data_IF_816839242175
#
_entry.id   IF_816839242175
#
_cell.length_a   1.000
_cell.length_b   1.000
_cell.length_c   1.000
_cell.angle_alpha   90.00
_cell.angle_beta   90.00
_cell.angle_gamma   90.00
#
_symmetry.space_group_name_H-M   'P 1'
#
loop_
_entity.id
_entity.type
_entity.pdbx_description
1 polymer ?
#
# COMPACT_ATOMS: atom_id res chain seq x y z
N UNK A 1 80.90 -31.07 42.57
CA UNK A 1 79.93 -31.48 43.24
C UNK A 1 78.96 -31.84 43.26
N UNK A 2 78.13 -32.93 42.76
CA UNK A 2 77.02 -33.56 42.26
C UNK A 2 76.20 -33.78 43.71
N UNK A 3 74.90 -33.31 43.79
CA UNK A 3 74.31 -33.92 45.26
C UNK A 3 73.31 -34.93 44.50
N UNK A 4 72.95 -35.86 44.51
CA UNK A 4 71.93 -36.38 44.25
C UNK A 4 70.68 -36.49 45.25
N UNK A 5 69.41 -36.24 44.33
CA UNK A 5 68.05 -35.69 44.45
C UNK A 5 67.64 -37.47 44.77
N UNK A 6 67.19 -37.29 45.65
CA UNK A 6 66.19 -38.86 46.28
C UNK A 6 65.27 -38.77 45.11
N UNK A 7 64.81 -40.06 45.25
CA UNK A 7 63.57 -40.42 43.88
C UNK A 7 62.63 -40.33 45.65
N UNK A 8 60.77 -40.18 44.35
CA UNK A 8 59.79 -39.90 45.65
C UNK A 8 59.40 -41.32 45.94
N UNK A 9 58.98 -40.91 47.32
CA UNK A 9 58.41 -42.31 48.02
C UNK A 9 57.17 -42.34 47.28
N UNK A 10 56.58 -43.33 46.72
CA UNK A 10 55.00 -43.62 46.45
C UNK A 10 54.21 -43.75 47.36
N UNK A 11 52.98 -42.97 47.58
CA UNK A 11 51.45 -43.03 48.25
C UNK A 11 51.03 -43.97 48.53
N UNK A 12 50.90 -44.81 49.95
CA UNK A 12 50.03 -45.39 49.79
C UNK A 12 48.56 -45.77 49.75
N UNK A 13 48.11 -46.66 48.85
CA UNK A 13 46.46 -46.82 48.21
C UNK A 13 46.33 -47.51 49.36
N UNK A 14 44.82 -47.02 49.92
CA UNK A 14 43.97 -47.72 50.75
C UNK A 14 43.18 -48.69 50.10
N UNK A 15 43.03 -49.70 50.87
CA UNK A 15 42.63 -51.14 51.33
C UNK A 15 41.15 -51.01 51.55
N UNK A 16 40.41 -51.17 50.14
CA UNK A 16 39.05 -52.18 50.58
C UNK A 16 38.50 -53.41 50.81
N UNK A 17 37.89 -53.73 51.84
CA UNK A 17 37.50 -55.20 52.10
C UNK A 17 36.45 -55.28 50.93
N UNK A 18 36.52 -56.64 49.99
CA UNK A 18 35.19 -57.04 49.00
C UNK A 18 34.18 -57.41 50.01
N UNK A 19 33.40 -57.32 49.24
CA UNK A 19 31.43 -57.97 49.99
C UNK A 19 31.25 -58.51 48.48
N UNK A 20 31.06 -59.92 49.06
CA UNK A 20 30.14 -60.14 50.47
C UNK A 20 31.41 -61.11 50.73
N UNK A 21 31.55 -61.37 52.36
CA UNK A 21 32.47 -62.00 53.15
C UNK A 21 32.55 -63.33 53.18
N UNK A 22 33.23 -64.58 52.50
CA UNK A 22 32.76 -66.64 51.93
C UNK A 22 33.98 -66.56 51.57
N UNK A 23 35.23 -66.04 51.88
CA UNK A 23 36.80 -66.80 51.33
C UNK A 23 38.19 -66.11 51.55
N UNK A 24 38.95 -66.36 52.57
CA UNK A 24 40.33 -65.51 52.22
C UNK A 24 41.17 -65.29 51.55
N UNK A 25 40.47 -64.62 50.44
CA UNK A 25 41.03 -64.41 49.35
C UNK A 25 40.90 -62.82 49.21
N UNK A 26 42.20 -62.28 49.58
CA UNK A 26 42.27 -60.20 49.36
C UNK A 26 42.72 -60.27 47.70
N UNK A 27 42.02 -60.28 47.05
CA UNK A 27 42.00 -59.95 45.46
C UNK A 27 42.18 -58.39 45.74
N UNK A 28 43.16 -57.55 44.88
CA UNK A 28 43.34 -56.37 44.74
C UNK A 28 42.31 -56.38 43.57
N UNK A 29 41.66 -54.27 43.28
CA UNK A 29 40.46 -54.61 42.28
C UNK A 29 41.35 -54.60 41.03
N UNK A 30 42.50 -54.64 40.39
CA UNK A 30 43.29 -55.29 39.82
C UNK A 30 43.59 -56.71 39.49
N UNK A 31 42.98 -57.42 40.53
CA UNK A 31 43.73 -59.20 40.28
C UNK A 31 42.20 -60.11 39.98
N UNK A 32 41.28 -59.17 39.97
CA UNK A 32 39.69 -59.64 39.14
C UNK A 32 39.76 -59.42 37.71
N UNK A 33 40.22 -60.62 36.89
CA UNK A 33 39.83 -60.45 35.60
C UNK A 33 38.65 -60.04 35.24
N UNK A 34 38.58 -58.63 34.59
CA UNK A 34 37.38 -58.45 34.02
C UNK A 34 36.20 -59.62 33.19
N UNK A 35 35.80 -60.32 33.34
CA UNK A 35 34.87 -61.39 32.85
C UNK A 35 34.15 -60.77 31.48
N UNK A 36 34.78 -61.19 30.36
CA UNK A 36 34.04 -60.82 29.35
C UNK A 36 32.58 -61.53 29.42
N UNK A 37 31.50 -61.10 28.62
CA UNK A 37 30.49 -61.64 27.95
C UNK A 37 30.74 -62.82 27.71
N UNK A 38 31.70 -62.69 27.00
CA UNK A 38 32.20 -63.86 25.76
C UNK A 38 32.48 -65.09 26.71
N UNK A 39 33.31 -65.25 27.79
CA UNK A 39 33.69 -66.23 29.01
C UNK A 39 32.74 -66.44 29.50
N UNK A 40 31.60 -65.59 29.62
CA UNK A 40 30.70 -66.49 30.48
C UNK A 40 29.40 -67.34 30.01
N UNK A 41 29.34 -66.82 28.36
CA UNK A 41 28.94 -67.33 27.25
C UNK A 41 29.54 -69.05 26.87
N UNK A 42 30.84 -68.82 27.06
CA UNK A 42 31.57 -70.17 26.85
C UNK A 42 31.23 -71.10 27.79
N UNK A 43 31.57 -70.84 28.65
CA UNK A 43 30.93 -71.76 30.19
C UNK A 43 29.31 -72.28 30.26
N UNK A 44 28.12 -71.13 29.83
CA UNK A 44 26.68 -71.41 29.72
C UNK A 44 26.72 -72.55 28.41
N UNK A 45 27.34 -72.27 27.31
CA UNK A 45 27.44 -73.68 26.19
C UNK A 45 27.97 -75.00 27.06
N UNK A 46 29.31 -74.89 27.00
CA UNK A 46 29.54 -76.18 27.87
C UNK A 46 28.65 -76.91 28.42
N UNK A 47 28.02 -76.15 29.68
CA UNK A 47 26.46 -76.70 30.32
C UNK A 47 25.71 -77.26 29.81
N UNK A 48 25.17 -76.40 28.09
CA UNK A 48 24.23 -76.67 27.48
C UNK A 48 24.48 -78.10 26.66
N UNK A 49 26.30 -78.09 25.96
CA UNK A 49 26.78 -79.39 25.06
C UNK A 49 26.83 -80.82 26.11
N UNK A 50 26.85 -80.50 27.52
CA UNK A 50 26.89 -81.16 28.42
C UNK A 50 25.62 -81.81 28.51
N UNK A 51 24.32 -81.05 28.50
CA UNK A 51 23.05 -81.40 29.00
C UNK A 51 22.32 -81.96 27.83
N UNK A 52 22.61 -81.53 26.40
CA UNK A 52 22.42 -82.21 25.16
C UNK A 52 22.59 -83.39 24.63
N UNK A 53 21.83 -84.46 25.68
CA UNK A 53 21.63 -86.02 25.17
C UNK A 53 22.26 -87.13 26.11
N UNK A 54 22.20 -86.59 27.79
CA UNK A 54 22.90 -87.00 28.46
C UNK A 54 21.67 -87.82 29.57
N UNK A 55 20.95 -86.34 29.71
CA UNK A 55 20.06 -87.20 30.79
C UNK A 55 18.35 -87.52 29.91
N UNK A 56 18.43 -88.96 31.16
CA UNK A 56 17.27 -89.01 31.12
C UNK A 56 16.00 -87.90 31.46
N UNK A 57 14.69 -87.97 31.12
CA UNK A 57 13.25 -87.26 31.01
C UNK A 57 13.19 -86.95 32.90
N UNK A 58 13.97 -87.66 33.42
CA UNK A 58 13.89 -88.16 35.15
C UNK A 58 14.80 -87.44 36.09
N UNK A 59 15.71 -86.50 35.56
CA UNK A 59 16.69 -85.86 35.94
C UNK A 59 16.44 -84.11 36.00
N UNK A 60 14.80 -83.97 36.49
CA UNK A 60 14.91 -81.90 36.90
C UNK A 60 15.56 -81.36 36.89
N UNK A 61 17.02 -81.61 37.84
CA UNK A 61 18.00 -80.89 37.78
C UNK A 61 19.06 -80.00 36.74
N UNK A 62 18.91 -81.53 35.90
CA UNK A 62 20.00 -81.60 34.29
C UNK A 62 19.14 -80.08 33.50
N UNK A 63 17.63 -80.90 33.37
CA UNK A 63 16.75 -79.59 32.48
C UNK A 63 16.54 -78.20 33.26
N UNK A 64 16.36 -78.25 34.19
CA UNK A 64 16.55 -76.08 35.56
C UNK A 64 18.09 -76.06 34.55
N UNK A 65 19.10 -76.93 34.66
CA UNK A 65 20.86 -76.23 34.10
C UNK A 65 20.51 -75.49 33.14
N UNK A 66 19.85 -76.38 32.26
CA UNK A 66 20.24 -76.32 30.87
C UNK A 66 19.12 -74.59 30.66
N UNK A 67 18.19 -74.80 31.01
CA UNK A 67 17.06 -73.59 31.29
C UNK A 67 18.13 -72.71 31.70
N UNK A 68 18.50 -72.23 32.75
CA UNK A 68 19.20 -71.64 33.81
C UNK A 68 20.65 -71.22 32.60
N UNK A 69 21.03 -71.73 32.16
CA UNK A 69 22.12 -71.42 30.82
C UNK A 69 21.96 -71.01 29.76
N UNK A 70 20.53 -70.91 29.32
CA UNK A 70 20.19 -70.51 28.21
C UNK A 70 19.42 -68.74 28.75
N UNK A 71 19.07 -68.60 29.92
CA UNK A 71 18.39 -67.21 30.86
C UNK A 71 19.45 -66.83 30.66
N UNK A 72 20.44 -67.02 31.08
CA UNK A 72 21.78 -66.45 31.44
C UNK A 72 22.55 -65.64 30.15
N UNK A 73 22.58 -66.98 29.50
CA UNK A 73 23.39 -66.01 27.97
C UNK A 73 21.68 -64.64 27.31
N UNK A 74 20.57 -65.36 27.44
CA UNK A 74 19.58 -64.10 27.20
C UNK A 74 20.11 -62.40 28.23
N UNK A 75 20.61 -63.04 29.24
CA UNK A 75 20.42 -61.87 30.28
C UNK A 75 21.88 -61.17 29.63
N UNK A 76 23.27 -61.84 29.15
CA UNK A 76 24.38 -61.18 28.74
C UNK A 76 24.18 -60.65 27.40
N UNK A 77 23.37 -61.10 26.42
CA UNK A 77 22.91 -60.43 25.04
C UNK A 77 22.29 -58.99 25.34
N UNK A 78 21.05 -58.93 26.43
CA UNK A 78 20.58 -58.02 26.82
C UNK A 78 21.62 -57.21 27.26
N UNK A 79 22.34 -57.17 28.85
CA UNK A 79 23.84 -56.54 29.36
C UNK A 79 24.87 -55.51 27.97
N UNK A 80 25.07 -56.52 27.17
CA UNK A 80 25.93 -56.02 26.06
C UNK A 80 25.74 -54.53 24.86
N UNK A 81 24.19 -55.26 24.81
CA UNK A 81 23.18 -53.97 23.92
C UNK A 81 23.29 -52.95 24.78
N UNK A 82 22.41 -52.76 26.28
CA UNK A 82 22.85 -51.74 27.44
C UNK A 82 23.94 -51.21 27.29
N UNK A 83 25.05 -51.55 27.59
CA UNK A 83 26.52 -51.10 27.67
C UNK A 83 27.02 -50.58 26.71
N UNK A 84 26.60 -51.06 25.40
CA UNK A 84 26.83 -50.35 23.85
C UNK A 84 26.31 -48.91 23.63
N UNK A 85 24.98 -49.17 23.88
CA UNK A 85 23.96 -48.22 24.18
C UNK A 85 24.67 -46.98 24.89
N UNK A 86 24.69 -46.93 25.93
CA UNK A 86 25.51 -46.31 26.74
C UNK A 86 26.68 -45.58 26.61
N UNK A 87 27.61 -46.41 26.09
CA UNK A 87 29.01 -45.85 25.59
C UNK A 87 28.51 -45.23 24.67
N UNK A 88 27.81 -45.59 23.51
CA UNK A 88 27.61 -44.68 22.27
C UNK A 88 26.99 -43.02 22.45
N UNK A 89 25.99 -43.58 24.08
CA UNK A 89 25.42 -41.76 24.54
C UNK A 89 26.57 -41.13 25.26
N UNK A 90 27.22 -42.03 26.16
CA UNK A 90 28.82 -41.59 26.32
C UNK A 90 29.48 -40.99 25.65
N UNK A 91 29.98 -41.34 24.40
CA UNK A 91 30.72 -40.93 23.33
C UNK A 91 30.14 -39.73 22.48
N UNK A 92 28.99 -39.64 22.16
CA UNK A 92 28.13 -38.17 21.88
C UNK A 92 27.87 -37.27 23.22
N UNK A 93 28.02 -37.54 24.04
CA UNK A 93 28.14 -36.29 25.15
C UNK A 93 29.17 -36.03 25.13
N UNK A 94 30.30 -36.81 24.99
CA UNK A 94 32.10 -36.34 25.06
C UNK A 94 32.31 -35.62 23.59
N UNK A 95 31.71 -35.72 22.30
CA UNK A 95 31.84 -35.51 21.33
C UNK A 95 31.24 -33.84 21.19
N UNK A 96 29.96 -33.85 21.95
CA UNK A 96 29.11 -32.59 21.88
C UNK A 96 30.11 -31.67 23.21
N UNK A 97 30.61 -32.22 24.23
CA UNK A 97 31.18 -31.14 25.01
C UNK A 97 32.61 -30.67 24.16
N UNK A 98 33.23 -31.34 23.57
CA UNK A 98 34.45 -31.13 22.91
C UNK A 98 34.02 -30.09 21.58
N UNK A 99 33.00 -30.25 20.97
CA UNK A 99 32.65 -29.04 20.37
C UNK A 99 32.40 -27.95 20.96
N UNK A 100 31.72 -27.61 21.79
CA UNK A 100 31.51 -26.54 22.74
C UNK A 100 32.65 -25.94 23.27
N UNK A 101 33.45 -27.02 23.81
CA UNK A 101 35.03 -26.10 24.01
C UNK A 101 35.51 -25.77 22.85
N UNK A 102 35.57 -26.55 21.53
CA UNK A 102 36.26 -26.28 20.55
C UNK A 102 35.83 -24.60 19.67
N UNK A 103 34.47 -24.39 20.14
CA UNK A 103 33.66 -23.23 19.90
C UNK A 103 33.91 -22.20 21.06
N UNK A 104 34.30 -22.31 22.09
CA UNK A 104 34.72 -21.59 23.32
C UNK A 104 36.19 -20.95 22.83
N UNK A 105 37.24 -22.01 22.37
CA UNK A 105 38.19 -21.46 22.37
C UNK A 105 38.46 -21.17 20.93
N UNK A 106 37.92 -20.99 20.16
CA UNK A 106 37.63 -20.18 18.71
C UNK A 106 37.16 -18.52 19.15
N UNK A 107 35.82 -18.50 19.60
CA UNK A 107 35.36 -17.29 20.23
C UNK A 107 36.60 -16.50 21.38
N UNK A 108 37.01 -17.66 22.37
CA UNK A 108 37.15 -16.93 23.16
C UNK A 108 38.62 -17.22 23.74
N UNK A 109 39.26 -17.55 22.89
CA UNK A 109 41.01 -18.46 23.07
C UNK A 109 41.96 -18.04 22.19
N UNK A 110 41.62 -16.88 21.52
CA UNK A 110 42.93 -16.68 20.32
C UNK A 110 43.50 -15.91 21.35
N UNK A 111 45.09 -14.53 20.91
CA UNK A 111 45.19 -13.82 21.47
C UNK A 111 44.82 -12.47 22.60
N UNK A 112 43.38 -12.44 22.60
CA UNK A 112 42.36 -11.78 23.16
C UNK A 112 41.96 -12.85 24.27
N UNK A 113 42.57 -14.36 24.30
CA UNK A 113 41.42 -14.71 24.76
C UNK A 113 41.81 -15.54 26.34
N UNK A 114 42.33 -14.06 27.03
CA UNK A 114 42.78 -14.44 28.38
C UNK A 114 41.80 -13.43 29.27
N UNK A 115 40.22 -13.34 28.76
CA UNK A 115 39.37 -13.00 29.31
C UNK A 115 38.82 -13.66 30.29
N UNK A 116 38.86 -13.60 31.85
CA UNK A 116 38.28 -14.15 32.41
C UNK A 116 36.86 -14.38 32.67
N UNK A 117 36.04 -15.44 33.32
CA UNK A 117 34.94 -15.46 33.00
C UNK A 117 33.91 -13.95 33.69
N UNK A 118 34.92 -13.64 34.38
CA UNK A 118 34.48 -12.17 35.15
C UNK A 118 34.36 -11.23 34.24
N UNK A 119 35.17 -11.10 33.16
CA UNK A 119 35.44 -9.83 31.82
C UNK A 119 34.25 -10.25 31.15
N UNK A 120 33.82 -11.72 30.86
CA UNK A 120 32.93 -12.23 30.01
C UNK A 120 31.78 -11.54 30.36
N UNK A 121 31.67 -11.95 31.78
CA UNK A 121 30.15 -11.41 32.73
C UNK A 121 29.77 -9.86 32.66
N UNK A 122 31.35 -8.95 32.27
CA UNK A 122 31.11 -7.21 32.44
C UNK A 122 30.54 -7.37 31.34
N UNK A 123 31.03 -7.46 30.19
CA UNK A 123 30.72 -7.48 28.81
C UNK A 123 29.51 -7.57 28.79
N UNK A 124 29.17 -8.87 28.87
CA UNK A 124 27.86 -9.26 28.78
C UNK A 124 26.98 -8.17 29.46
N UNK A 125 27.25 -7.46 30.65
CA UNK A 125 25.94 -6.54 31.40
C UNK A 125 26.69 -5.15 30.44
N UNK A 126 27.64 -4.98 30.12
CA UNK A 126 27.97 -3.58 28.97
C UNK A 126 26.76 -3.79 27.96
N UNK A 127 26.91 -5.06 27.29
CA UNK A 127 26.00 -5.00 26.07
C UNK A 127 24.61 -5.13 26.54
N UNK A 128 24.01 -5.49 27.59
CA UNK A 128 22.70 -5.60 28.33
C UNK A 128 22.15 -4.16 28.04
N UNK A 129 23.08 -3.44 28.83
CA UNK A 129 22.74 -2.09 28.87
C UNK A 129 22.96 -1.41 27.69
N UNK A 130 23.44 -1.40 26.37
CA UNK A 130 23.70 -0.97 25.13
C UNK A 130 22.53 -1.12 24.58
N UNK A 131 21.80 -2.56 24.75
CA UNK A 131 20.93 -2.85 24.46
C UNK A 131 19.69 -2.25 24.99
N UNK A 132 19.47 -2.04 26.16
CA UNK A 132 18.61 -1.11 26.83
C UNK A 132 18.40 0.00 26.71
N UNK A 133 19.74 0.41 26.06
CA UNK A 133 19.91 2.12 25.90
C UNK A 133 19.16 2.53 24.14
N UNK A 134 19.61 1.55 23.35
CA UNK A 134 19.15 1.28 22.31
C UNK A 134 17.38 1.41 22.29
N UNK A 135 16.80 0.63 22.67
CA UNK A 135 15.61 0.15 22.87
C UNK A 135 15.20 1.34 23.29
N UNK A 136 15.70 2.34 24.42
CA UNK A 136 14.51 3.60 24.72
C UNK A 136 14.87 4.48 23.55
N UNK A 137 15.99 4.42 22.90
CA UNK A 137 16.51 5.52 22.07
C UNK A 137 15.27 5.35 20.90
N UNK A 138 15.05 3.78 20.21
CA UNK A 138 14.53 3.63 19.43
C UNK A 138 13.02 3.77 19.93
N UNK A 139 12.67 3.77 20.96
CA UNK A 139 11.23 4.59 21.37
C UNK A 139 10.79 5.48 21.64
N UNK A 140 11.90 6.28 21.84
CA UNK A 140 12.06 7.85 21.76
C UNK A 140 11.58 8.41 20.25
N UNK A 141 12.54 7.62 19.44
CA UNK A 141 12.45 8.22 17.65
C UNK A 141 10.79 7.73 17.47
N UNK A 142 10.72 6.63 17.37
CA UNK A 142 8.95 6.22 17.35
C UNK A 142 7.38 7.12 17.99
N UNK A 143 7.98 7.86 19.16
CA UNK A 143 7.02 8.55 19.71
C UNK A 143 7.54 9.75 18.69
N UNK A 144 8.43 10.70 18.26
CA UNK A 144 8.95 11.37 17.84
C UNK A 144 8.34 11.00 16.51
N UNK A 145 8.99 10.56 15.94
CA UNK A 145 8.21 10.04 14.25
C UNK A 145 6.30 10.30 14.26
N UNK A 146 5.57 9.58 15.44
CA UNK A 146 4.22 9.51 15.46
C UNK A 146 3.90 11.15 15.75
N UNK A 147 4.52 11.98 16.26
CA UNK A 147 3.69 13.46 16.66
C UNK A 147 4.19 13.81 15.23
N UNK A 148 5.32 13.93 14.49
CA UNK A 148 5.92 14.51 13.43
C UNK A 148 4.35 14.23 11.89
N UNK A 149 4.22 13.08 12.33
CA UNK A 149 3.03 12.24 11.16
C UNK A 149 1.93 12.92 11.64
N UNK A 150 1.21 12.94 12.92
CA UNK A 150 0.08 13.91 13.20
C UNK A 150 0.25 15.45 13.26
N UNK A 151 1.36 16.38 13.00
CA UNK A 151 1.63 16.92 12.25
C UNK A 151 1.38 17.33 11.01
N UNK A 152 2.11 16.57 10.34
CA UNK A 152 1.58 16.44 8.72
C UNK A 152 0.41 16.28 8.72
N UNK A 153 -0.47 15.18 8.79
CA UNK A 153 -2.08 15.41 8.88
C UNK A 153 -2.69 16.48 9.21
N UNK A 154 -2.50 17.17 10.34
CA UNK A 154 -3.21 18.57 10.35
C UNK A 154 -2.73 19.27 8.94
N UNK A 155 -1.72 19.48 9.10
CA UNK A 155 -1.33 20.42 7.56
C UNK A 155 -1.71 20.28 6.18
N UNK A 156 -1.85 19.04 6.16
CA UNK A 156 -2.62 18.61 5.03
C UNK A 156 -4.18 18.68 5.32
N UNK A 157 -4.90 18.42 5.71
CA UNK A 157 -5.91 18.86 6.08
C UNK A 157 -6.64 19.87 6.57
N UNK A 158 -5.63 21.59 7.07
CA UNK A 158 -5.76 22.68 6.41
C UNK A 158 -5.59 23.26 5.20
N UNK A 159 -4.33 22.60 4.32
CA UNK A 159 -4.47 22.93 3.62
C UNK A 159 -5.87 22.82 2.07
N UNK A 160 -6.20 21.25 2.73
CA UNK A 160 -7.66 21.02 2.28
C UNK A 160 -8.66 21.74 2.51
N UNK A 161 -8.85 22.24 3.87
CA UNK A 161 -9.87 23.30 3.71
C UNK A 161 -9.33 24.69 3.18
N UNK A 162 -8.43 24.87 3.76
CA UNK A 162 -8.06 26.34 3.25
C UNK A 162 -8.73 26.16 1.28
N UNK A 163 -8.03 25.18 0.62
CA UNK A 163 -8.56 25.06 -0.79
C UNK A 163 -9.92 24.92 -1.10
N UNK A 164 -10.72 24.25 -0.09
CA UNK A 164 -12.04 23.87 -0.73
C UNK A 164 -12.72 25.31 0.04
N UNK A 165 -12.18 26.55 0.85
CA UNK A 165 -12.56 27.84 1.14
C UNK A 165 -12.12 28.69 -0.50
N UNK A 166 -11.18 28.47 -0.88
CA UNK A 166 -11.20 29.18 -1.92
C UNK A 166 -11.28 29.03 -2.95
N UNK A 167 -11.83 27.60 -3.40
CA UNK A 167 -13.05 27.25 -4.64
C UNK A 167 -14.23 27.52 -4.16
N UNK A 168 -14.98 27.49 -3.02
CA UNK A 168 -16.13 28.06 -2.64
C UNK A 168 -15.95 29.66 -2.76
N UNK A 169 -15.27 30.57 -2.77
CA UNK A 169 -14.97 31.94 -2.95
C UNK A 169 -15.20 31.95 -4.09
N UNK A 170 -14.25 31.75 -5.22
CA UNK A 170 -14.43 31.58 -6.47
C UNK A 170 -15.56 31.53 -7.02
N UNK A 171 -16.00 29.83 -7.17
CA UNK A 171 -17.85 29.69 -7.17
C UNK A 171 -18.66 31.13 -7.19
N UNK A 172 -18.39 31.21 -5.98
CA UNK A 172 -19.55 32.14 -5.58
C UNK A 172 -19.40 33.43 -6.49
N UNK A 173 -18.07 33.99 -6.81
CA UNK A 173 -17.65 35.14 -7.15
C UNK A 173 -18.13 35.05 -8.97
N UNK A 174 -18.09 33.75 -9.48
CA UNK A 174 -18.41 33.41 -10.95
C UNK A 174 -20.19 33.30 -10.85
N UNK A 175 -20.78 33.03 -9.73
CA UNK A 175 -22.30 33.28 -9.41
C UNK A 175 -22.78 34.38 -9.49
N UNK A 176 -22.20 34.93 -9.36
CA UNK A 176 -22.63 36.78 -8.77
C UNK A 176 -22.16 37.43 -10.31
N UNK A 177 -21.52 37.26 -10.46
CA UNK A 177 -21.05 37.76 -11.80
C UNK A 177 -21.66 36.94 -12.91
N UNK A 178 -22.61 36.02 -13.16
CA UNK A 178 -23.20 35.21 -13.75
C UNK A 178 -24.96 35.99 -13.55
N UNK A 179 -25.14 36.51 -12.34
CA UNK A 179 -26.42 37.00 -12.30
C UNK A 179 -26.63 38.62 -12.26
N UNK A 180 -25.12 39.22 -12.18
CA UNK A 180 -25.02 40.66 -12.41
C UNK A 180 -25.23 40.41 -14.40
N UNK A 181 -24.77 39.59 -14.95
CA UNK A 181 -24.98 39.76 -16.50
C UNK A 181 -26.09 39.55 -16.90
N UNK A 182 -26.66 38.60 -16.46
CA UNK A 182 -28.29 38.04 -16.69
C UNK A 182 -28.85 39.25 -16.15
N UNK A 183 -29.08 39.90 -14.83
CA UNK A 183 -29.63 41.59 -14.99
C UNK A 183 -29.93 42.65 -15.93
N UNK A 184 -28.60 42.46 -16.28
CA UNK A 184 -27.99 43.20 -17.33
C UNK A 184 -28.20 43.05 -18.87
N UNK A 185 -28.56 41.86 -19.33
CA UNK A 185 -29.50 41.23 -20.33
C UNK A 185 -30.67 41.28 -20.07
N UNK A 186 -31.29 41.30 -18.74
CA UNK A 186 -32.84 41.28 -18.79
C UNK A 186 -33.06 42.63 -18.86
N UNK A 187 -32.11 43.74 -18.18
CA UNK A 187 -32.52 45.29 -17.92
C UNK A 187 -32.37 45.54 -19.57
N UNK A 188 -32.14 45.23 -20.30
CA UNK A 188 -31.21 45.75 -22.01
C UNK A 188 -32.50 45.12 -22.85
N UNK A 189 -33.13 44.10 -22.55
CA UNK A 189 -34.16 43.66 -23.22
C UNK A 189 -35.53 44.61 -22.68
N UNK A 190 -35.51 44.42 -21.70
CA UNK A 190 -36.80 45.07 -21.49
C UNK A 190 -36.80 46.65 -21.65
N UNK A 191 -35.84 47.54 -21.89
CA UNK A 191 -35.66 48.50 -22.70
C UNK A 191 -35.92 48.60 -24.05
N UNK A 192 -35.76 47.16 -24.97
CA UNK A 192 -35.16 46.93 -26.33
C UNK A 192 -36.95 47.31 -26.20
N UNK A 193 -37.66 46.48 -25.44
CA UNK A 193 -39.37 45.96 -25.83
C UNK A 193 -40.03 47.63 -25.42
N UNK A 194 -39.44 48.47 -24.59
CA UNK A 194 -40.34 49.69 -24.38
C UNK A 194 -39.97 50.49 -25.59
N UNK A 195 -38.76 50.59 -25.91
CA UNK A 195 -38.83 51.26 -27.41
C UNK A 195 -39.31 51.10 -28.50
N UNK A 196 -39.57 49.65 -28.94
CA UNK A 196 -40.02 48.77 -29.86
C UNK A 196 -41.64 48.81 -29.65
N UNK A 197 -42.15 49.42 -27.95
CA UNK A 197 -43.22 49.45 -27.93
C UNK A 197 -43.96 50.93 -28.31
N UNK A 198 -42.88 51.47 -27.78
CA UNK A 198 -42.97 53.37 -28.25
C UNK A 198 -43.07 53.38 -30.16
N UNK A 199 -42.31 52.71 -30.53
CA UNK A 199 -42.00 52.93 -32.16
C UNK A 199 -43.28 52.51 -32.91
N UNK A 200 -43.74 51.60 -32.24
CA UNK A 200 -45.33 50.91 -32.61
C UNK A 200 -46.12 51.66 -32.30
N UNK A 201 -46.56 52.67 -31.73
CA UNK A 201 -47.42 53.50 -31.07
C UNK A 201 -46.87 54.78 -31.83
N UNK A 202 -45.94 55.12 -32.05
CA UNK A 202 -45.62 56.41 -33.02
C UNK A 202 -46.21 55.86 -34.21
N UNK A 203 -45.54 54.62 -34.81
CA UNK A 203 -46.41 54.33 -36.28
C UNK A 203 -48.19 54.12 -36.31
N UNK A 204 -48.03 53.70 -35.29
CA UNK A 204 -49.85 53.43 -35.20
C UNK A 204 -50.59 55.35 -35.89
N UNK A 205 -49.83 56.15 -34.61
CA UNK A 205 -50.34 57.66 -34.67
C UNK A 205 -50.00 58.17 -36.02
N UNK A 206 -49.09 58.01 -36.58
CA UNK A 206 -48.41 58.31 -38.28
C UNK A 206 -50.24 57.76 -39.25
N UNK A 207 -50.00 56.59 -39.00
CA UNK A 207 -51.09 55.44 -40.21
C UNK A 207 -52.08 55.43 -39.50
N UNK A 208 -53.29 56.54 -38.21
CA UNK A 208 -53.91 57.10 -37.94
C UNK A 208 -54.00 58.52 -38.75
N UNK A 209 -53.33 59.39 -38.81
CA UNK A 209 -52.96 60.52 -39.14
C UNK A 209 -53.18 60.72 -41.22
N UNK A 210 -52.09 59.97 -41.73
CA UNK A 210 -52.63 59.12 -42.89
C UNK A 210 -53.81 59.10 -43.34
N UNK A 211 -54.37 57.90 -42.58
CA UNK A 211 -55.53 57.50 -42.79
C UNK A 211 -56.94 58.47 -43.07
N UNK A 212 -56.89 59.37 -41.75
CA UNK A 212 -57.52 61.14 -42.10
C UNK A 212 -57.38 61.32 -43.05
N UNK A 213 -56.24 62.09 -43.58
CA UNK A 213 -55.71 62.37 -44.82
C UNK A 213 -56.42 61.56 -45.98
N UNK A 214 -55.99 60.84 -46.21
CA UNK A 214 -56.01 59.64 -47.41
C UNK A 214 -58.20 60.22 -47.30
N UNK A 215 -59.14 59.93 -46.33
CA UNK A 215 -60.46 60.32 -46.04
C UNK A 215 -61.03 61.55 -46.32
N UNK A 216 -59.98 62.87 -46.14
CA UNK A 216 -60.11 64.18 -46.42
C UNK A 216 -59.78 64.26 -47.88
N UNK A 217 -58.76 63.54 -48.78
CA UNK A 217 -58.87 64.00 -50.46
C UNK A 217 -59.87 63.24 -50.67
N UNK A 218 -60.58 61.59 -50.48
CA UNK A 218 -61.21 61.18 -50.86
C UNK A 218 -62.87 62.15 -50.96
N UNK A 219 -62.95 62.59 -49.79
CA UNK A 219 -64.31 63.44 -49.48
C UNK A 219 -64.31 64.41 -50.58
N UNK A 220 -62.90 65.27 -51.11
CA UNK A 220 -63.10 66.40 -51.60
C UNK A 220 -62.77 65.80 -53.21
N UNK A 221 -62.78 64.91 -53.39
CA UNK A 221 -62.23 64.34 -54.75
C UNK A 221 -64.09 64.05 -55.33
N UNK A 222 -64.65 63.43 -54.06
CA UNK A 222 -66.11 62.99 -54.67
C UNK A 222 -66.94 64.43 -54.61
N UNK A 223 -66.61 65.34 -53.90
CA UNK A 223 -67.54 66.62 -54.55
C UNK A 223 -66.89 67.42 -55.77
N UNK A 224 -65.23 66.74 -56.05
CA UNK A 224 -65.02 67.20 -57.52
C UNK A 224 -66.10 66.41 -58.33
N UNK A 225 -66.51 65.08 -58.45
CA UNK A 225 -66.94 63.91 -59.51
C UNK A 225 -68.40 64.49 -59.40
N UNK A 226 -69.20 64.98 -58.73
CA UNK A 226 -70.23 65.54 -58.78
C UNK A 226 -70.53 66.73 -59.73
N UNK A 227 -69.67 67.01 -60.84
CA UNK A 227 -69.71 67.69 -62.09
C UNK A 227 -69.76 66.36 -63.35
N UNK A 228 -69.43 65.34 -63.35
CA UNK A 228 -69.01 64.24 -64.04
C UNK A 228 -69.26 63.09 -64.53
N UNK A 229 -70.67 62.62 -64.93
CA UNK A 229 -71.28 61.83 -65.19
C UNK A 229 -71.72 60.53 -64.42
N UNK A 230 -72.98 60.03 -64.86
CA UNK A 230 -73.43 58.91 -64.47
C UNK A 230 -73.09 57.72 -64.93
N UNK A 231 -72.61 56.85 -64.22
CA UNK A 231 -73.52 55.18 -64.83
C UNK A 231 -72.62 53.80 -63.91
N UNK A 232 -73.10 53.05 -63.61
CA UNK A 232 -73.02 51.56 -63.14
C UNK A 232 -72.43 51.24 -62.08
N UNK A 233 -73.62 50.30 -61.43
CA UNK A 233 -73.42 49.22 -60.58
C UNK A 233 -73.05 48.61 -59.82
N UNK A 234 -73.25 47.71 -59.20
CA UNK A 234 -72.85 47.34 -57.29
C UNK A 234 -72.36 45.56 -57.47
N UNK A 235 -71.00 45.19 -57.52
CA UNK A 235 -70.51 43.71 -56.54
C UNK A 235 -69.61 44.16 -55.50
N UNK A 236 -70.50 43.57 -54.47
CA UNK A 236 -70.50 41.94 -53.92
C UNK A 236 -69.51 42.18 -52.57
N UNK A 237 -70.16 41.72 -51.45
CA UNK A 237 -69.64 41.28 -50.55
C UNK A 237 -68.15 40.69 -50.83
N UNK A 238 -67.42 40.33 -49.08
CA UNK A 238 -66.98 39.97 -48.28
C UNK A 238 -66.31 40.46 -47.37
N UNK A 239 -66.87 40.11 -45.93
CA UNK A 239 -66.99 39.82 -44.91
C UNK A 239 -65.90 38.59 -44.47
N UNK A 240 -64.91 39.21 -43.98
CA UNK A 240 -64.19 37.84 -43.06
C UNK A 240 -63.32 38.58 -42.92
N UNK A 241 -62.38 38.35 -41.59
CA UNK A 241 -61.15 38.69 -41.14
C UNK A 241 -61.46 38.08 -39.64
N UNK A 242 -61.41 36.88 -39.23
CA UNK A 242 -61.02 36.45 -38.06
C UNK A 242 -59.45 36.41 -37.72
N UNK A 243 -59.43 36.05 -36.38
CA UNK A 243 -58.62 36.24 -35.57
C UNK A 243 -57.01 34.99 -36.05
N UNK A 244 -56.04 36.12 -36.48
CA UNK A 244 -54.97 35.38 -36.68
C UNK A 244 -54.24 34.95 -35.24
N UNK A 245 -54.37 33.88 -35.15
CA UNK A 245 -53.63 32.91 -33.96
C UNK A 245 -52.04 32.74 -34.62
N UNK A 246 -51.03 33.53 -34.06
CA UNK A 246 -49.68 32.97 -34.64
C UNK A 246 -49.04 32.20 -33.40
N UNK A 247 -49.17 30.76 -33.93
CA UNK A 247 -48.33 29.93 -33.82
C UNK A 247 -46.94 29.99 -35.13
N UNK A 248 -45.72 30.40 -34.09
CA UNK A 248 -44.67 30.62 -34.67
C UNK A 248 -44.15 29.01 -35.06
N UNK A 249 -44.93 28.36 -36.09
CA UNK A 249 -44.13 26.98 -36.81
C UNK A 249 -43.04 27.73 -37.87
N UNK A 250 -41.43 27.60 -37.38
CA UNK A 250 -40.47 27.70 -38.48
C UNK A 250 -40.03 27.35 -39.41
N UNK A 251 -41.65 27.22 -40.30
CA UNK A 251 -41.45 25.90 -41.50
C UNK A 251 -40.38 26.83 -42.98
N UNK A 252 -39.09 26.30 -42.95
CA UNK A 252 -38.20 27.17 -43.77
C UNK A 252 -38.01 26.86 -45.03
N UNK A 253 -39.01 26.76 -45.63
CA UNK A 253 -39.51 26.98 -47.10
C UNK A 253 -39.73 28.35 -47.70
N UNK A 254 -38.92 28.33 -48.98
CA UNK A 254 -39.31 29.59 -48.94
C UNK A 254 -40.10 29.86 -50.41
N UNK A 255 -40.95 30.93 -49.89
CA UNK A 255 -42.15 31.34 -50.65
C UNK A 255 -42.18 31.58 -51.65
N UNK A 256 -42.77 31.29 -53.23
CA UNK A 256 -42.52 31.58 -54.42
C UNK A 256 -42.68 33.14 -54.79
N UNK A 257 -43.79 33.77 -53.58
CA UNK A 257 -43.81 35.04 -53.89
C UNK A 257 -43.36 36.10 -52.61
N UNK A 258 -42.24 35.92 -52.40
CA UNK A 258 -41.44 36.65 -51.55
C UNK A 258 -40.68 37.72 -52.75
N UNK A 259 -40.80 38.97 -51.96
CA UNK A 259 -40.18 40.20 -52.93
C UNK A 259 -38.88 39.97 -52.34
N UNK A 260 -38.43 40.43 -53.97
CA UNK A 260 -36.76 40.03 -54.40
C UNK A 260 -35.95 40.66 -52.65
N UNK A 261 -36.18 41.78 -52.56
CA UNK A 261 -35.63 42.52 -51.51
C UNK A 261 -35.72 41.94 -50.19
N UNK A 262 -36.74 41.44 -49.83
CA UNK A 262 -36.88 40.45 -48.49
C UNK A 262 -36.00 39.11 -48.21
N UNK A 263 -35.58 38.89 -49.89
CA UNK A 263 -34.78 37.09 -50.18
C UNK A 263 -33.53 38.13 -49.64
N UNK A 264 -33.12 39.45 -50.25
CA UNK A 264 -31.53 39.60 -50.12
C UNK A 264 -31.84 40.07 -48.28
N UNK A 265 -32.30 40.85 -47.70
CA UNK A 265 -32.22 40.78 -46.25
C UNK A 265 -32.13 39.23 -45.10
N UNK A 266 -32.60 38.85 -45.96
CA UNK A 266 -32.88 37.04 -45.28
C UNK A 266 -31.79 36.46 -45.40
N UNK A 267 -31.42 36.98 -46.65
CA UNK A 267 -29.23 35.92 -46.95
C UNK A 267 -28.60 36.85 -46.33
N UNK A 268 -28.33 38.31 -45.85
CA UNK A 268 -27.74 39.08 -45.44
C UNK A 268 -27.45 39.16 -44.05
N UNK A 269 -29.22 38.53 -43.35
CA UNK A 269 -28.87 38.35 -41.99
C UNK A 269 -28.42 36.55 -41.41
N UNK A 270 -29.07 35.38 -42.53
CA UNK A 270 -28.25 34.04 -42.75
C UNK A 270 -26.76 34.70 -42.89
N UNK A 271 -26.53 35.18 -43.74
CA UNK A 271 -25.01 35.19 -43.87
C UNK A 271 -24.16 35.73 -42.35
N UNK A 272 -24.95 36.86 -41.81
CA UNK A 272 -24.28 37.50 -40.55
C UNK A 272 -24.30 36.73 -39.36
N UNK A 273 -25.46 35.85 -39.06
CA UNK A 273 -25.44 34.76 -38.10
C UNK A 273 -24.70 33.78 -38.42
N UNK A 274 -24.00 32.84 -39.72
CA UNK A 274 -23.02 32.31 -39.90
C UNK A 274 -21.69 32.61 -39.64
N UNK A 275 -21.85 33.79 -39.86
CA UNK A 275 -20.68 34.70 -39.36
C UNK A 275 -20.06 34.69 -38.19
N UNK A 276 -20.85 35.45 -37.40
CA UNK A 276 -21.39 35.32 -35.58
C UNK A 276 -21.11 33.80 -35.29
N UNK A 277 -21.68 33.09 -35.80
CA UNK A 277 -21.41 31.88 -35.40
C UNK A 277 -20.14 31.12 -35.28
N UNK A 278 -19.55 31.65 -36.92
CA UNK A 278 -18.07 31.42 -36.82
C UNK A 278 -17.38 31.92 -35.84
N UNK A 279 -17.20 33.15 -35.62
CA UNK A 279 -16.66 33.78 -34.41
C UNK A 279 -16.83 32.75 -33.12
N UNK A 280 -18.30 32.70 -33.00
CA UNK A 280 -18.43 32.31 -31.25
C UNK A 280 -17.19 31.06 -31.08
N UNK A 281 -17.83 30.14 -32.40
CA UNK A 281 -17.16 28.50 -32.27
C UNK A 281 -15.24 28.97 -32.18
N UNK A 282 -14.59 29.92 -33.36
CA UNK A 282 -13.09 30.34 -32.68
C UNK A 282 -12.87 30.81 -31.47
N UNK A 283 -13.78 31.35 -31.33
CA UNK A 283 -13.62 32.22 -29.57
C UNK A 283 -13.20 30.83 -28.44
N UNK A 284 -14.73 29.93 -28.96
CA UNK A 284 -14.37 28.25 -27.74
C UNK A 284 -13.72 28.13 -27.84
N UNK A 285 -13.24 27.72 -28.96
CA UNK A 285 -11.70 27.01 -29.79
C UNK A 285 -10.70 27.64 -28.85
N UNK A 286 -10.63 29.09 -29.34
CA UNK A 286 -9.41 29.38 -28.77
C UNK A 286 -9.23 29.26 -26.89
N UNK A 287 -10.57 29.56 -26.38
CA UNK A 287 -10.49 29.47 -25.02
C UNK A 287 -9.88 27.86 -24.48
N UNK A 288 -10.85 27.02 -25.08
CA UNK A 288 -10.65 26.17 -24.69
C UNK A 288 -8.99 25.42 -25.39
N UNK A 289 -8.48 25.81 -25.92
CA UNK A 289 -7.14 25.47 -26.00
C UNK A 289 -6.49 26.32 -25.19
N UNK A 290 -6.46 26.90 -24.73
CA UNK A 290 -5.94 28.13 -23.81
C UNK A 290 -6.11 27.60 -22.16
N UNK A 291 -7.46 27.02 -22.09
CA UNK A 291 -7.07 26.54 -20.67
C UNK A 291 -6.78 24.88 -20.61
N UNK A 292 -6.83 23.86 -21.99
CA UNK A 292 -6.10 23.14 -21.51
C UNK A 292 -4.57 22.89 -21.94
N UNK A 293 -4.02 24.17 -22.02
CA UNK A 293 -2.88 24.45 -22.02
C UNK A 293 -1.99 24.79 -20.62
N UNK A 294 -2.96 25.84 -19.84
CA UNK A 294 -2.73 26.09 -18.72
C UNK A 294 -2.98 24.38 -17.48
N UNK A 295 -3.74 23.95 -17.92
CA UNK A 295 -4.03 22.51 -17.03
C UNK A 295 -2.49 21.66 -17.56
N UNK A 296 -2.35 21.86 -18.45
CA UNK A 296 -1.45 20.79 -18.99
C UNK A 296 0.13 21.98 -18.05
N UNK A 297 0.04 22.61 -18.40
CA UNK A 297 1.78 23.18 -17.97
C UNK A 297 1.63 23.44 -15.96
N UNK A 298 0.36 23.19 -15.37
CA UNK A 298 -0.03 22.82 -14.21
C UNK A 298 0.66 21.48 -13.81
N UNK A 299 0.20 20.74 -14.71
CA UNK A 299 0.27 19.25 -14.35
C UNK A 299 1.46 18.82 -14.77
N UNK A 300 2.25 19.53 -15.24
CA UNK A 300 3.74 19.24 -15.74
C UNK A 300 4.69 19.94 -14.41
N UNK A 301 3.89 21.05 -13.73
CA UNK A 301 5.02 21.33 -12.57
C UNK A 301 4.71 20.33 -11.17
N UNK A 302 3.07 20.29 -11.17
CA UNK A 302 2.93 19.70 -10.01
C UNK A 302 4.15 17.92 -10.23
N UNK A 303 3.71 17.78 -11.35
CA UNK A 303 4.44 16.27 -11.47
C UNK A 303 6.41 16.21 -11.57
N UNK A 304 7.12 17.19 -11.85
CA UNK A 304 8.19 17.84 -11.72
C UNK A 304 8.47 18.01 -9.93
N UNK A 305 7.69 18.80 -9.25
CA UNK A 305 7.88 18.93 -7.58
C UNK A 305 7.70 17.42 -7.24
N UNK A 306 6.81 16.45 -7.53
CA UNK A 306 6.79 14.93 -7.50
C UNK A 306 8.31 14.18 -7.51
N UNK A 307 8.73 14.52 -9.08
CA UNK A 307 9.55 14.32 -9.00
C UNK A 307 11.09 14.42 -8.31
N UNK A 308 11.34 15.34 -8.26
CA UNK A 308 12.43 16.18 -7.31
C UNK A 308 12.10 15.76 -5.89
N UNK A 309 10.68 15.42 -5.16
CA UNK A 309 10.36 14.96 -3.88
C UNK A 309 10.99 13.43 -3.76
N UNK A 310 10.72 13.07 -4.88
CA UNK A 310 11.49 11.40 -4.98
C UNK A 310 12.64 11.07 -4.89
N UNK A 311 13.53 11.62 -5.26
CA UNK A 311 15.05 11.84 -5.73
C UNK A 311 15.80 12.26 -4.89
N UNK A 312 15.07 13.30 -3.69
CA UNK A 312 15.15 13.76 -2.44
C UNK A 312 15.40 12.83 -1.37
N UNK A 313 14.11 11.80 -1.48
CA UNK A 313 13.95 10.79 -0.35
C UNK A 313 14.55 9.60 -0.96
N UNK A 314 15.07 9.08 -2.05
CA UNK A 314 16.12 8.08 -2.46
C UNK A 314 17.70 8.56 -1.61
N UNK A 315 18.21 9.59 -1.74
CA UNK A 315 18.67 10.19 -1.44
C UNK A 315 19.12 10.06 -0.08
N UNK A 316 18.25 10.46 0.88
CA UNK A 316 17.99 10.20 2.09
C UNK A 316 17.75 9.08 2.64
N UNK A 317 17.42 7.58 1.78
CA UNK A 317 17.63 6.53 1.94
C UNK A 317 18.80 5.79 1.94
N UNK A 318 19.53 6.47 0.51
CA UNK A 318 21.15 6.07 0.62
C UNK A 318 21.74 6.77 1.55
N UNK A 319 22.02 7.95 2.14
CA UNK A 319 22.61 8.47 3.46
C UNK A 319 22.13 7.69 4.69
N UNK A 320 21.19 7.15 4.99
CA UNK A 320 20.75 6.10 5.65
C UNK A 320 21.44 4.90 5.94
N UNK A 321 21.17 4.53 4.33
CA UNK A 321 21.90 2.78 4.38
C UNK A 321 23.64 3.38 4.62
N UNK A 322 24.08 4.44 4.36
CA UNK A 322 25.92 4.71 4.03
C UNK A 322 25.97 4.80 5.90
N UNK A 323 25.59 5.31 6.69
CA UNK A 323 25.67 5.73 8.04
C UNK A 323 25.58 4.01 8.63
N UNK A 324 24.53 3.45 8.35
CA UNK A 324 24.67 1.76 8.97
C UNK A 324 25.61 1.65 8.25
N UNK A 325 26.45 0.92 7.34
CA UNK A 325 27.15 0.77 7.17
C UNK A 325 28.68 0.68 7.78
N UNK A 326 28.88 2.25 7.83
CA UNK A 326 29.85 3.02 8.60
C UNK A 326 29.69 2.73 9.79
N UNK A 327 28.62 2.45 10.63
CA UNK A 327 28.26 1.86 11.82
C UNK A 327 28.64 0.53 12.39
N UNK A 328 27.87 -0.22 11.49
CA UNK A 328 28.55 -1.66 10.95
C UNK A 328 29.96 -2.38 11.11
N UNK A 329 30.77 -1.40 10.46
CA UNK A 329 32.10 -1.44 10.39
C UNK A 329 33.22 -0.97 11.54
N UNK A 330 32.81 0.07 12.03
CA UNK A 330 32.58 0.42 13.57
C UNK A 330 32.93 -0.46 14.40
N UNK A 331 31.94 -1.60 14.48
CA UNK A 331 32.46 -2.71 15.33
C UNK A 331 32.59 -4.01 15.08
N UNK A 332 33.16 -3.89 14.38
CA UNK A 332 34.17 -5.34 13.63
C UNK A 332 35.71 -5.01 13.97
#
# INVERSE_FOLDING_TARGET
MKTALAAPIPEPVHRIAPRPITKGLSLRECDIPIVSFDQVRKVCKYYQDKGAGKYTPKSKASRYLYDVTEEVISMLDKLEQYTFIKQKENDKKLQNNSKSLEEWSQHFGGEQGNLSPKDVSKKLDECKNQIKELEEQMKQEKSKNLSQEGDLYNMVEEHHRSARETLEQTKAHYNQQFEELNNHWKAKFEELKNSNNNLIEELKTKNRKLKHKIRTIESSSQSEKSLSSKQSSPLSDHDNFDQINIEVGVDNSPSENDDPRDVVIKNKMKQEIAHQRGALESSLKRTTVMKNSTLIKSNSNVLDAISNRLKMQEEQNLNLLRRAKDHAWVEM
#
